data_IF_976943602932
#
_entry.id   IF_976943602932
#
_cell.length_a   1.000
_cell.length_b   1.000
_cell.length_c   1.000
_cell.angle_alpha   90.00
_cell.angle_beta   90.00
_cell.angle_gamma   90.00
#
_symmetry.space_group_name_H-M   'P 1'
#
loop_
_entity.id
_entity.type
_entity.pdbx_description
1 polymer ?
#
# COMPACT_ATOMS: atom_id res chain seq x y z
N UNK A 1 21.84 -5.92 13.06
CA UNK A 1 20.68 -5.54 12.87
C UNK A 1 20.09 -6.93 12.06
N UNK A 2 19.59 -7.58 12.53
CA UNK A 2 18.96 -9.46 11.78
C UNK A 2 17.87 -8.59 10.57
N UNK A 3 18.10 -9.13 9.31
CA UNK A 3 17.69 -8.90 8.08
C UNK A 3 16.36 -9.49 8.69
N UNK A 4 15.05 -8.29 8.32
CA UNK A 4 14.17 -8.27 8.61
C UNK A 4 12.83 -10.18 7.79
N UNK A 5 12.04 -10.73 8.34
CA UNK A 5 11.54 -11.64 8.05
C UNK A 5 10.93 -11.06 6.64
N UNK A 6 10.17 -12.40 5.93
CA UNK A 6 9.32 -11.80 4.94
C UNK A 6 8.25 -11.72 5.14
N UNK A 7 7.57 -10.61 4.66
CA UNK A 7 6.07 -9.94 5.45
C UNK A 7 4.79 -10.32 4.46
N UNK A 8 3.95 -10.66 4.69
CA UNK A 8 2.77 -10.25 4.12
C UNK A 8 2.69 -8.36 3.82
N UNK A 9 1.99 -8.10 2.60
CA UNK A 9 1.77 -6.71 2.33
C UNK A 9 0.87 -6.31 1.26
N UNK A 10 -0.15 -5.55 1.24
CA UNK A 10 -0.82 -5.08 0.05
C UNK A 10 -0.22 -4.54 -1.48
N UNK A 11 0.19 -4.89 -2.03
CA UNK A 11 1.24 -4.69 -3.07
C UNK A 11 0.03 -3.72 -4.39
N UNK A 12 0.27 -2.50 -4.66
CA UNK A 12 -0.69 -1.94 -5.65
C UNK A 12 0.44 -1.33 -6.61
N UNK A 13 -0.19 -1.42 -8.23
CA UNK A 13 0.53 0.10 -8.97
C UNK A 13 0.24 1.24 -9.04
N UNK A 14 0.97 2.13 -9.26
CA UNK A 14 1.22 3.63 -9.23
C UNK A 14 0.48 3.37 -10.89
N UNK A 15 -0.90 4.01 -11.25
CA UNK A 15 -1.28 4.15 -12.56
C UNK A 15 -0.83 5.65 -13.09
N UNK A 16 -0.84 5.57 -14.15
CA UNK A 16 -0.99 6.84 -15.12
C UNK A 16 -1.44 8.33 -14.14
N UNK A 17 -1.07 9.15 -13.73
CA UNK A 17 -1.95 10.32 -13.82
C UNK A 17 -2.90 10.76 -14.65
N UNK A 18 -3.99 10.78 -14.83
CA UNK A 18 -4.56 11.87 -15.90
C UNK A 18 -4.29 13.32 -15.45
N UNK A 19 -3.68 14.09 -16.37
CA UNK A 19 -3.62 15.30 -15.69
C UNK A 19 -4.36 16.20 -16.68
N UNK A 20 -5.63 17.03 -16.74
CA UNK A 20 -6.19 17.88 -17.24
C UNK A 20 -4.98 19.02 -17.60
N UNK A 21 -4.79 19.46 -18.84
CA UNK A 21 -4.22 20.01 -19.28
C UNK A 21 -3.16 19.39 -20.16
N UNK A 22 -2.95 20.29 -21.57
CA UNK A 22 -1.88 20.08 -22.81
C UNK A 22 -0.78 19.72 -23.06
N UNK A 23 -0.48 18.86 -21.32
CA UNK A 23 1.19 18.36 -21.77
C UNK A 23 0.76 16.83 -21.17
N UNK A 24 -0.02 15.99 -22.16
CA UNK A 24 -0.01 15.03 -21.88
C UNK A 24 0.39 13.91 -22.13
N UNK A 25 2.01 14.24 -21.26
CA UNK A 25 2.83 12.92 -21.27
C UNK A 25 2.93 12.30 -20.22
N UNK A 26 2.37 11.18 -20.26
CA UNK A 26 2.48 10.33 -18.93
C UNK A 26 3.15 10.87 -17.06
N UNK A 27 2.62 12.06 -16.81
CA UNK A 27 3.60 12.25 -15.95
C UNK A 27 3.43 11.10 -14.62
N UNK A 28 4.35 11.20 -13.91
CA UNK A 28 4.68 10.58 -12.59
C UNK A 28 3.60 11.12 -11.62
N UNK A 29 3.20 10.52 -10.37
CA UNK A 29 2.99 11.12 -9.19
C UNK A 29 4.10 12.25 -8.71
N UNK A 30 4.78 13.16 -8.24
CA UNK A 30 5.98 13.69 -8.14
C UNK A 30 6.94 13.14 -6.80
N UNK A 31 6.23 12.28 -6.18
CA UNK A 31 6.85 11.28 -5.65
C UNK A 31 7.54 10.16 -6.36
N UNK A 32 6.45 9.80 -6.78
CA UNK A 32 6.62 8.31 -7.60
C UNK A 32 6.29 7.80 -8.93
N UNK A 33 7.45 7.02 -9.84
CA UNK A 33 7.43 7.12 -11.25
C UNK A 33 5.44 6.44 -11.40
N UNK A 34 5.21 6.49 -12.39
CA UNK A 34 3.86 5.82 -12.71
C UNK A 34 4.74 4.49 -12.92
N UNK A 35 3.81 3.57 -12.94
CA UNK A 35 3.93 1.77 -13.09
C UNK A 35 5.13 1.13 -12.15
N UNK A 36 5.17 2.53 -10.75
CA UNK A 36 5.83 1.86 -9.93
C UNK A 36 4.82 0.74 -8.97
N UNK A 37 5.41 0.29 -8.59
CA UNK A 37 4.71 -0.82 -7.45
C UNK A 37 5.15 -0.56 -5.87
N UNK A 38 3.99 -0.35 -5.22
CA UNK A 38 3.88 0.86 -3.55
C UNK A 38 3.01 -0.57 -3.28
N UNK A 39 3.77 -0.37 -1.52
CA UNK A 39 3.50 -1.13 -0.69
C UNK A 39 2.84 -0.71 0.37
N UNK A 40 1.53 -0.82 0.36
CA UNK A 40 0.14 -0.24 0.99
C UNK A 40 0.31 -0.68 2.92
N UNK A 41 0.73 0.11 3.58
CA UNK A 41 0.39 -0.18 4.97
C UNK A 41 -0.37 0.11 5.63
N UNK A 42 -1.24 1.16 5.65
CA UNK A 42 -2.89 1.36 6.00
C UNK A 42 -3.58 2.82 5.14
N UNK A 43 -4.22 3.38 5.62
CA UNK A 43 -5.11 4.67 4.84
C UNK A 43 -5.69 5.22 6.14
N UNK A 44 -6.30 6.38 5.66
CA UNK A 44 -7.08 7.03 6.80
C UNK A 44 -8.19 6.22 6.74
N UNK A 45 -8.70 5.84 7.95
CA UNK A 45 -10.12 5.29 8.28
C UNK A 45 -11.47 6.58 7.67
N UNK A 46 -11.07 7.37 8.71
CA UNK A 46 -12.13 8.54 8.68
C UNK A 46 -12.38 9.10 7.26
N UNK A 47 -12.05 9.16 6.52
CA UNK A 47 -12.13 9.29 4.80
C UNK A 47 -12.21 8.19 3.76
N UNK A 48 -13.14 6.99 4.62
CA UNK A 48 -13.35 5.63 3.95
C UNK A 48 -12.56 5.35 3.44
N UNK A 49 -11.56 5.40 3.36
CA UNK A 49 -10.14 5.10 2.83
C UNK A 49 -9.76 5.40 1.86
N UNK A 50 -9.97 6.65 1.30
CA UNK A 50 -9.91 7.67 0.03
C UNK A 50 -8.37 7.63 -0.13
N UNK A 51 -7.84 7.34 0.93
CA UNK A 51 -6.43 7.85 1.00
C UNK A 51 -5.88 6.97 2.16
N UNK A 52 -4.61 6.09 0.67
CA UNK A 52 -4.23 5.52 1.69
C UNK A 52 -2.36 5.18 1.75
N UNK A 53 -1.87 4.72 2.79
CA UNK A 53 -0.07 5.56 2.79
C UNK A 53 0.55 3.90 2.41
N UNK A 54 1.58 4.44 1.60
CA UNK A 54 2.07 3.64 0.71
C UNK A 54 3.50 3.67 1.29
N UNK A 55 4.69 2.87 1.08
CA UNK A 55 5.95 2.70 0.36
C UNK A 55 6.27 2.30 -0.49
N UNK A 56 7.36 3.25 -1.20
CA UNK A 56 7.97 2.90 -2.22
C UNK A 56 9.00 3.61 -2.70
N UNK A 57 10.07 2.93 -3.85
CA UNK A 57 10.59 3.86 -4.32
C UNK A 57 10.73 5.48 -4.86
N UNK A 58 11.17 6.59 -4.83
CA UNK A 58 10.99 7.75 -5.49
C UNK A 58 11.68 7.97 -5.88
N UNK A 59 11.45 8.97 -7.41
CA UNK A 59 12.10 9.50 -8.34
C UNK A 59 13.83 9.51 -8.03
N UNK A 60 14.60 8.73 -8.32
CA UNK A 60 16.40 8.92 -8.23
C UNK A 60 16.68 8.49 -6.75
N UNK A 61 15.81 8.68 -5.83
CA UNK A 61 16.13 7.84 -4.35
C UNK A 61 16.56 6.44 -4.35
N UNK A 62 17.51 6.12 -3.83
CA UNK A 62 18.12 4.81 -3.40
C UNK A 62 16.89 4.03 -2.03
N UNK A 63 16.44 5.27 -1.29
CA UNK A 63 15.97 4.78 -0.06
C UNK A 63 14.56 4.94 -0.46
N UNK A 64 13.64 4.09 0.49
CA UNK A 64 12.19 4.01 -0.23
C UNK A 64 11.80 4.93 0.90
N UNK A 65 10.40 5.56 0.67
CA UNK A 65 9.79 6.92 1.33
C UNK A 65 8.39 6.15 1.59
N UNK A 66 7.61 6.86 2.66
CA UNK A 66 6.11 6.46 3.06
C UNK A 66 5.50 8.06 2.17
N UNK A 67 4.40 7.75 1.46
CA UNK A 67 3.74 9.04 1.45
C UNK A 67 2.19 8.21 1.15
N UNK A 68 1.24 9.71 1.37
CA UNK A 68 -0.45 9.02 1.04
C UNK A 68 -0.48 9.63 0.08
N UNK A 69 -1.37 8.27 -1.00
CA UNK A 69 -1.94 8.59 -2.29
C UNK A 69 -2.99 8.33 -2.54
N UNK A 70 -4.32 8.59 -3.03
CA UNK A 70 -5.55 8.66 -3.14
C UNK A 70 -5.78 7.21 -3.86
N UNK A 71 -6.27 6.20 -3.59
CA UNK A 71 -6.25 5.00 -3.68
C UNK A 71 -6.98 4.82 -5.60
N UNK A 72 -7.89 5.55 -5.87
CA UNK A 72 -8.13 5.40 -6.98
C UNK A 72 -7.15 6.01 -8.01
N UNK A 73 -5.63 6.11 -7.84
CA UNK A 73 -4.36 6.74 -9.10
C UNK A 73 -3.26 4.82 -8.57
N UNK A 74 -4.06 4.07 -7.38
CA UNK A 74 -3.80 2.76 -7.55
C UNK A 74 -4.23 1.39 -8.27
N UNK A 75 -3.61 0.66 -9.08
CA UNK A 75 -4.33 -0.27 -9.51
C UNK A 75 -3.54 -1.76 -8.97
N UNK A 76 -4.42 -2.76 -9.76
CA UNK A 76 -3.60 -3.92 -9.47
C UNK A 76 -3.50 -4.46 -8.45
N UNK A 77 -4.51 -4.39 -7.18
CA UNK A 77 -4.39 -4.61 -5.45
C UNK A 77 -4.42 -6.26 -5.39
N UNK A 78 -3.46 -6.05 -4.83
CA UNK A 78 -3.32 -7.60 -4.62
C UNK A 78 -2.05 -8.22 -2.97
N UNK A 79 -2.37 -8.93 -2.53
CA UNK A 79 -1.76 -9.22 -1.36
C UNK A 79 -0.17 -10.13 -2.14
N UNK A 80 0.96 -9.97 -1.16
CA UNK A 80 1.93 -10.57 -1.57
C UNK A 80 2.48 -10.72 -0.39
N UNK A 81 4.06 -11.48 -0.49
CA UNK A 81 4.98 -11.66 0.40
C UNK A 81 6.04 -11.02 -0.04
N UNK A 82 6.34 -10.13 0.86
CA UNK A 82 7.62 -9.19 0.67
C UNK A 82 8.95 -9.29 1.61
N UNK A 83 9.80 -9.45 0.61
CA UNK A 83 11.02 -9.98 1.01
C UNK A 83 12.20 -9.05 0.97
N UNK A 84 11.60 -7.66 0.75
CA UNK A 84 12.84 -6.76 0.29
C UNK A 84 13.04 -5.63 1.43
N UNK A 85 14.61 -6.05 2.36
CA UNK A 85 14.91 -5.57 3.46
C UNK A 85 14.68 -4.25 3.81
N UNK A 86 14.64 -3.54 2.93
CA UNK A 86 14.85 -1.76 2.90
C UNK A 86 13.29 -1.44 2.80
N UNK A 87 12.45 -1.96 2.35
CA UNK A 87 10.79 -1.86 2.19
C UNK A 87 10.78 -2.33 4.05
N UNK A 88 10.92 -3.40 4.29
CA UNK A 88 10.15 -3.81 5.16
C UNK A 88 10.42 -3.11 6.71
N UNK A 89 11.90 -2.45 6.85
CA UNK A 89 12.66 -1.47 7.58
C UNK A 89 11.68 -0.10 7.38
N UNK A 90 11.00 0.15 6.12
CA UNK A 90 10.64 1.62 5.98
C UNK A 90 9.10 1.27 6.69
N UNK A 91 8.65 -0.49 6.72
CA UNK A 91 7.44 -0.37 7.01
C UNK A 91 7.59 -0.18 8.17
N UNK A 92 8.11 -0.86 9.11
CA UNK A 92 8.17 -1.27 10.71
C UNK A 92 8.58 0.06 10.80
N UNK A 93 9.39 1.10 10.52
CA UNK A 93 9.42 2.78 10.82
C UNK A 93 7.87 3.41 10.42
N UNK A 94 7.24 2.90 9.58
CA UNK A 94 6.11 4.04 9.46
C UNK A 94 5.11 3.37 10.62
N UNK A 95 5.25 2.52 10.73
CA UNK A 95 4.15 1.52 11.98
C UNK A 95 4.84 2.09 13.49
N UNK A 96 6.01 2.20 13.80
CA UNK A 96 6.49 2.67 14.95
C UNK A 96 6.18 4.52 15.10
N UNK A 97 5.70 5.02 13.92
CA UNK A 97 6.08 6.49 13.73
C UNK A 97 4.70 6.97 13.80
N UNK A 98 3.63 5.93 13.29
CA UNK A 98 2.33 6.57 13.04
C UNK A 98 1.59 5.15 13.09
N UNK A 99 0.68 4.90 13.99
CA UNK A 99 0.05 3.55 14.08
C UNK A 99 -1.47 3.63 13.93
N UNK A 100 -1.52 5.08 13.82
CA UNK A 100 -2.72 5.26 12.79
C UNK A 100 -3.41 5.30 11.74
N UNK A 101 -2.11 6.03 10.99
CA UNK A 101 -2.17 5.28 9.16
C UNK A 101 -1.42 4.57 9.14
N UNK A 102 -0.44 3.86 9.43
CA UNK A 102 0.51 3.40 9.06
C UNK A 102 0.25 2.11 10.22
N UNK A 103 -1.11 1.28 10.14
CA UNK A 103 -1.81 0.55 11.15
C UNK A 103 -1.72 -1.27 10.34
N UNK A 104 -1.07 -1.41 9.18
CA UNK A 104 -0.95 -2.65 8.65
C UNK A 104 -2.32 -3.05 8.09
N UNK A 105 -3.57 -2.72 8.73
CA UNK A 105 -4.65 -3.59 8.72
C UNK A 105 -4.99 -4.10 9.73
N UNK A 106 -4.53 -4.46 10.68
CA UNK A 106 -4.36 -5.11 11.68
C UNK A 106 -5.60 -4.05 12.86
N UNK A 107 -6.16 -3.23 12.38
CA UNK A 107 -7.39 -2.76 13.28
C UNK A 107 -8.22 -2.52 11.30
N UNK A 108 -8.72 -3.59 11.21
CA UNK A 108 -9.48 -3.30 9.17
C UNK A 108 -11.16 -2.63 9.92
N UNK A 109 -11.86 -2.97 11.26
CA UNK A 109 -12.86 -2.40 11.56
C UNK A 109 -12.82 -1.97 12.89
N UNK A 110 -13.50 -1.21 13.34
CA UNK A 110 -14.06 -1.27 14.92
C UNK A 110 -14.42 -2.45 15.81
N UNK A 111 -13.35 -2.62 16.25
CA UNK A 111 -13.56 -4.29 17.19
C UNK A 111 -13.36 -5.52 16.65
N UNK A 112 -12.62 -5.11 15.27
CA UNK A 112 -11.62 -6.45 14.88
C UNK A 112 -10.21 -6.44 15.83
N UNK A 113 -10.15 -7.34 16.02
CA UNK A 113 -8.27 -7.86 17.12
C UNK A 113 -7.57 -8.85 16.19
N UNK A 114 -7.49 -8.42 14.71
CA UNK A 114 -6.46 -8.67 13.79
C UNK A 114 -5.01 -8.59 14.37
N UNK A 115 -4.63 -7.84 15.46
CA UNK A 115 -3.59 -7.35 16.17
C UNK A 115 -2.51 -8.36 16.65
N UNK A 116 -3.04 -9.58 17.07
CA UNK A 116 -2.57 -10.91 17.19
C UNK A 116 -1.83 -11.95 15.46
N UNK A 117 -2.43 -11.71 14.37
CA UNK A 117 -1.92 -12.52 13.59
C UNK A 117 -0.12 -11.91 13.09
N UNK A 118 0.31 -12.54 13.09
CA UNK A 118 1.93 -12.50 12.59
C UNK A 118 1.79 -11.64 10.92
N UNK A 119 2.69 -10.71 11.04
CA UNK A 119 2.58 -10.38 9.52
C UNK A 119 3.35 -11.31 8.76
N UNK A 120 4.24 -11.87 9.10
CA UNK A 120 4.85 -13.49 8.07
C UNK A 120 3.42 -14.63 8.16
N UNK A 121 2.76 -14.47 9.09
CA UNK A 121 1.90 -15.88 8.76
C UNK A 121 0.71 -15.51 7.49
N UNK A 122 0.63 -16.79 6.62
CA UNK A 122 -0.21 -16.65 5.80
C UNK A 122 -1.53 -16.18 5.82
N UNK A 123 -2.35 -16.61 6.94
CA UNK A 123 -3.69 -16.41 7.62
C UNK A 123 -3.73 -14.63 7.20
N UNK A 124 -2.76 -14.14 7.77
CA UNK A 124 -2.77 -12.28 7.55
C UNK A 124 -2.35 -12.08 5.76
N UNK A 125 -2.13 -12.78 5.34
CA UNK A 125 -2.02 -12.62 3.38
C UNK A 125 -3.50 -12.72 2.82
N UNK A 126 -4.34 -13.98 3.84
CA UNK A 126 -5.68 -14.15 2.89
C UNK A 126 -6.34 -12.93 3.32
N UNK A 127 -6.41 -12.86 5.17
CA UNK A 127 -7.13 -11.01 5.27
C UNK A 127 -6.39 -9.80 4.23
N UNK A 128 -5.22 -9.78 3.91
CA UNK A 128 -4.77 -8.72 2.67
C UNK A 128 -5.23 -8.87 1.87
N UNK A 129 -5.54 -10.13 1.07
CA UNK A 129 -5.91 -10.40 0.09
C UNK A 129 -7.52 -9.78 -0.13
N UNK A 130 -8.25 -10.27 0.71
CA UNK A 130 -9.62 -9.82 0.94
C UNK A 130 -9.37 -7.99 0.78
N UNK A 131 -8.76 -7.60 2.13
CA UNK A 131 -8.63 -6.18 1.38
C UNK A 131 -8.28 -5.37 0.55
N UNK A 132 -7.09 -6.18 -0.49
CA UNK A 132 -6.81 -6.19 -1.47
C UNK A 132 -7.89 -5.44 -3.28
N UNK A 133 -8.59 -6.99 -2.55
CA UNK A 133 -9.94 -7.29 -3.28
C UNK A 133 -10.89 -6.45 -3.56
N UNK A 134 -11.12 -5.72 -1.96
CA UNK A 134 -12.41 -4.44 -2.05
C UNK A 134 -11.80 -2.96 -2.37
N UNK A 135 -10.42 -3.33 -2.04
CA UNK A 135 -10.24 -1.83 -3.19
C UNK A 135 -10.14 -1.65 -4.41
N UNK A 136 -10.17 -3.02 -5.17
CA UNK A 136 -9.91 -3.45 -7.00
C UNK A 136 -11.39 -3.06 -6.72
N UNK A 137 -12.47 -3.53 -6.16
CA UNK A 137 -13.64 -3.22 -6.82
C UNK A 137 -13.60 -1.99 -6.40
N UNK A 138 -13.62 -1.06 -5.31
CA UNK A 138 -14.17 0.06 -4.89
C UNK A 138 -13.54 1.33 -5.44
N UNK A 139 -12.35 0.92 -6.37
CA UNK A 139 -11.97 2.19 -7.22
C UNK A 139 -11.31 1.86 -8.63
N UNK A 140 -12.34 0.82 -9.09
CA UNK A 140 -12.25 0.29 -10.69
C UNK A 140 -12.85 -0.83 -10.72
N UNK A 141 -13.79 -0.95 -9.94
CA UNK A 141 -15.35 -1.86 -10.11
C UNK A 141 -14.46 -3.54 -10.34
N UNK A 142 -15.36 -4.12 -10.03
CA UNK A 142 -15.44 -6.11 -10.81
C UNK A 142 -14.13 -5.74 -11.43
N UNK A 143 -13.25 -6.53 -12.04
CA UNK A 143 -12.80 -7.07 -13.07
C UNK A 143 -13.80 -8.06 -13.83
N UNK A 144 -14.61 -7.57 -14.53
CA UNK A 144 -15.27 -8.38 -15.64
C UNK A 144 -14.37 -9.31 -16.81
N UNK A 145 -14.46 -10.69 -15.91
CA UNK A 145 -13.28 -11.74 -16.93
C UNK A 145 -13.87 -11.49 -18.72
#
# INVERSE_FOLDING_TARGET
>A
MTAPRAEWCIVATLLPYPYDGDKQGFRSHGIFPAGSRLHVIGGFAGMGHETVTVVGFSHGRRRPVSAFLPGRYLGGWRARLVYRPAILRRIHQAEEFDSTTAHRWRHLMPGDHLGRIDATDPEYGDVLASVAAWFQRRFHGDEEE
#
